data_IF_514059799364
#
_entry.id   IF_514059799364
#
_cell.length_a   1.000
_cell.length_b   1.000
_cell.length_c   1.000
_cell.angle_alpha   90.00
_cell.angle_beta   90.00
_cell.angle_gamma   90.00
#
_symmetry.space_group_name_H-M   'P 1'
#
loop_
_entity.id
_entity.type
_entity.pdbx_description
1 polymer ?
#
# COMPACT_ATOMS: atom_id res chain seq x y z
N UNK A 1 21.16 41.08 -27.61
CA UNK A 1 21.77 40.37 -26.98
C UNK A 1 22.65 39.33 -26.90
N UNK A 2 23.61 39.72 -26.67
CA UNK A 2 25.02 38.79 -27.06
C UNK A 2 25.16 37.77 -27.70
N UNK A 3 25.80 37.00 -28.52
CA UNK A 3 25.71 35.46 -29.36
C UNK A 3 26.24 34.94 -27.72
N UNK A 4 27.62 35.02 -27.12
CA UNK A 4 27.94 34.73 -26.12
C UNK A 4 27.22 34.49 -24.89
N UNK A 5 26.25 35.34 -24.55
CA UNK A 5 25.17 34.89 -23.61
C UNK A 5 24.35 34.06 -23.83
N UNK A 6 23.67 34.24 -24.78
CA UNK A 6 22.87 32.92 -25.70
C UNK A 6 23.52 31.53 -25.67
N UNK A 7 24.84 31.74 -26.09
CA UNK A 7 25.26 30.00 -25.97
C UNK A 7 25.83 29.94 -24.92
N UNK A 8 25.74 30.76 -23.48
CA UNK A 8 26.12 30.27 -22.19
C UNK A 8 24.78 30.19 -21.51
N UNK A 9 23.76 30.48 -21.62
CA UNK A 9 22.37 29.96 -21.58
C UNK A 9 21.62 28.29 -21.92
N UNK A 10 22.70 28.57 -23.47
CA UNK A 10 22.05 27.46 -23.72
C UNK A 10 22.59 26.07 -23.62
N UNK A 11 24.24 26.30 -23.55
CA UNK A 11 25.25 25.24 -22.58
C UNK A 11 24.60 24.97 -21.11
N UNK A 12 24.53 25.94 -20.43
CA UNK A 12 23.90 25.76 -18.93
C UNK A 12 22.54 24.96 -18.76
N UNK A 13 21.49 25.06 -19.47
CA UNK A 13 20.62 24.29 -20.23
C UNK A 13 20.71 23.01 -20.18
N UNK A 14 21.69 22.88 -21.32
CA UNK A 14 21.99 21.34 -21.49
C UNK A 14 23.21 20.64 -20.96
N UNK A 15 23.35 21.22 -19.88
CA UNK A 15 24.50 20.65 -18.74
C UNK A 15 23.04 20.15 -17.58
N UNK A 16 21.80 20.64 -17.58
CA UNK A 16 20.85 20.72 -16.80
C UNK A 16 20.37 19.79 -17.08
N UNK A 17 20.13 19.63 -18.15
CA UNK A 17 19.15 18.37 -18.89
C UNK A 17 20.16 17.08 -19.05
N UNK A 18 21.21 17.48 -18.83
CA UNK A 18 22.44 16.16 -19.06
C UNK A 18 22.32 15.74 -17.40
N UNK A 19 22.21 16.10 -16.11
CA UNK A 19 22.49 15.92 -15.13
C UNK A 19 21.59 15.70 -14.66
N UNK A 20 20.19 15.70 -15.35
CA UNK A 20 18.88 15.02 -15.00
C UNK A 20 18.17 13.99 -15.68
N UNK A 21 18.98 14.03 -16.75
CA UNK A 21 19.30 12.41 -17.20
C UNK A 21 20.05 11.51 -17.18
N UNK A 22 21.11 11.78 -16.29
CA UNK A 22 22.04 11.03 -15.31
C UNK A 22 21.22 10.83 -14.36
N UNK A 23 20.81 11.39 -13.41
CA UNK A 23 20.15 11.34 -11.98
C UNK A 23 18.88 10.32 -12.52
N UNK A 24 18.25 10.15 -13.86
CA UNK A 24 17.00 9.79 -14.27
C UNK A 24 18.11 8.43 -14.68
N UNK A 25 18.46 8.26 -15.21
CA UNK A 25 19.62 6.75 -15.63
C UNK A 25 20.00 6.01 -14.17
N UNK A 26 20.92 6.34 -13.12
CA UNK A 26 21.03 6.28 -11.64
C UNK A 26 19.68 4.96 -10.97
N UNK A 27 18.71 6.01 -11.11
CA UNK A 27 17.22 5.67 -10.58
C UNK A 27 16.65 4.99 -10.72
N UNK A 28 17.06 4.11 -12.61
CA UNK A 28 16.50 3.56 -13.27
C UNK A 28 17.39 1.98 -13.06
N UNK A 29 18.58 2.33 -12.90
CA UNK A 29 19.90 0.80 -12.82
C UNK A 29 19.59 0.21 -12.10
N UNK A 30 18.88 1.56 -10.95
CA UNK A 30 18.85 0.43 -9.24
C UNK A 30 17.51 -0.06 -9.37
N UNK A 31 16.31 0.07 -10.37
CA UNK A 31 15.35 -0.24 -10.81
C UNK A 31 15.35 -1.49 -11.75
N UNK A 32 16.04 -1.75 -12.60
CA UNK A 32 16.39 -3.00 -13.59
C UNK A 32 17.04 -4.11 -12.35
N UNK A 33 17.73 -3.86 -11.79
CA UNK A 33 18.24 -4.53 -10.61
C UNK A 33 17.33 -5.44 -9.88
N UNK A 34 16.56 -4.76 -9.64
CA UNK A 34 14.61 -5.13 -8.81
C UNK A 34 13.81 -5.95 -10.08
N UNK A 35 14.30 -6.78 -9.68
CA UNK A 35 13.08 -8.08 -10.73
C UNK A 35 11.57 -7.54 -9.91
N UNK A 36 10.49 -6.88 -10.68
CA UNK A 36 9.59 -7.39 -10.12
C UNK A 36 8.91 -8.60 -9.52
N UNK A 37 8.04 -8.52 -8.65
CA UNK A 37 7.52 -9.42 -8.01
C UNK A 37 6.64 -10.23 -8.76
N UNK A 38 5.95 -11.82 -9.00
CA UNK A 38 5.16 -12.13 -9.64
C UNK A 38 4.01 -11.36 -9.44
N UNK A 39 2.85 -11.14 -8.41
CA UNK A 39 1.49 -10.10 -8.77
C UNK A 39 2.15 -8.92 -8.78
N UNK A 40 2.85 -8.38 -8.84
CA UNK A 40 3.07 -6.86 -9.43
C UNK A 40 3.40 -7.30 -10.83
N UNK A 41 3.59 -7.82 -11.66
CA UNK A 41 3.82 -8.43 -13.13
C UNK A 41 2.47 -8.27 -13.34
N UNK A 42 1.90 -9.77 -12.67
CA UNK A 42 0.51 -10.03 -13.04
C UNK A 42 -0.33 -8.92 -13.46
N UNK A 43 -0.61 -8.23 -12.47
CA UNK A 43 -1.29 -6.82 -12.02
C UNK A 43 -0.93 -5.67 -13.33
N UNK A 44 0.36 -5.47 -13.42
CA UNK A 44 0.36 -4.76 -14.63
C UNK A 44 0.48 -5.27 -15.61
N UNK A 45 0.12 -6.56 -16.58
CA UNK A 45 -0.31 -6.87 -17.40
C UNK A 45 -1.41 -6.98 -17.79
N UNK A 46 -2.81 -7.25 -16.41
CA UNK A 46 -3.73 -7.05 -16.47
C UNK A 46 -4.22 -5.39 -17.04
N UNK A 47 -3.80 -4.80 -16.28
CA UNK A 47 -3.47 -3.31 -16.36
C UNK A 47 -3.80 -2.51 -17.52
N UNK A 48 -2.57 -3.40 -18.32
CA UNK A 48 -2.06 -3.01 -19.77
C UNK A 48 -3.24 -3.47 -20.93
N UNK A 49 -3.23 -4.81 -20.58
CA UNK A 49 -4.27 -5.45 -21.57
C UNK A 49 -5.75 -5.13 -21.01
N UNK A 50 -6.25 -4.50 -20.23
CA UNK A 50 -7.74 -4.10 -19.80
C UNK A 50 -7.96 -2.50 -21.05
N UNK A 51 -6.72 -1.72 -20.23
CA UNK A 51 -6.62 -0.23 -21.43
C UNK A 51 -6.30 -0.43 -22.53
N UNK A 52 -5.70 -2.26 -23.34
CA UNK A 52 -6.02 -2.19 -24.32
C UNK A 52 -7.40 -2.05 -25.18
N UNK A 53 -8.26 -3.02 -24.39
CA UNK A 53 -9.80 -3.38 -24.65
C UNK A 53 -10.19 -2.13 -24.41
N UNK A 54 -10.23 -1.39 -23.20
CA UNK A 54 -11.15 -0.07 -23.42
C UNK A 54 -10.53 0.77 -24.29
N UNK A 55 -9.40 0.93 -25.36
CA UNK A 55 -9.62 2.17 -26.53
C UNK A 55 -9.43 1.05 -27.43
N UNK A 56 -10.08 -0.24 -27.76
CA UNK A 56 -10.49 -1.11 -28.96
C UNK A 56 -9.15 -1.49 -29.71
N UNK A 57 -8.39 -1.96 -29.13
CA UNK A 57 -7.00 -2.54 -29.70
C UNK A 57 -7.38 -3.85 -29.74
N UNK A 58 -7.15 -4.74 -30.29
CA UNK A 58 -6.79 -6.27 -30.26
C UNK A 58 -5.78 -6.71 -29.64
N UNK A 59 -6.64 -7.30 -28.15
CA UNK A 59 -5.83 -8.10 -27.65
C UNK A 59 -5.56 -9.15 -28.27
N UNK A 60 -4.46 -10.21 -28.31
CA UNK A 60 -3.96 -11.62 -28.28
C UNK A 60 -3.42 -12.16 -27.82
N UNK A 61 -3.63 -13.56 -27.68
CA UNK A 61 -2.43 -14.17 -26.64
C UNK A 61 -0.98 -13.85 -26.71
N UNK A 62 -0.69 -13.54 -27.90
CA UNK A 62 0.60 -13.34 -28.01
C UNK A 62 0.90 -11.95 -27.12
N UNK A 63 0.01 -10.99 -27.11
CA UNK A 63 -0.22 -9.59 -26.06
C UNK A 63 0.86 -10.22 -24.63
N UNK A 64 -0.13 -11.04 -24.53
CA UNK A 64 0.06 -11.46 -22.99
C UNK A 64 1.41 -11.91 -23.03
N UNK A 65 1.68 -12.96 -23.51
CA UNK A 65 2.89 -13.99 -23.42
C UNK A 65 4.42 -12.71 -23.86
N UNK A 66 3.96 -11.64 -24.67
CA UNK A 66 5.30 -10.63 -24.70
C UNK A 66 5.64 -9.65 -23.85
N UNK A 67 4.54 -9.21 -22.92
CA UNK A 67 4.39 -8.47 -21.89
C UNK A 67 4.98 -9.34 -20.59
N UNK A 68 4.72 -10.53 -20.65
CA UNK A 68 5.36 -11.24 -19.64
C UNK A 68 6.44 -11.65 -19.52
N UNK A 69 6.72 -11.50 -20.71
CA UNK A 69 8.63 -11.80 -21.17
C UNK A 69 9.39 -10.68 -20.66
N UNK A 70 8.79 -9.16 -21.31
CA UNK A 70 9.34 -8.39 -21.06
C UNK A 70 9.09 -7.59 -19.39
N UNK A 71 8.30 -7.88 -18.90
CA UNK A 71 8.27 -7.44 -17.24
C UNK A 71 9.00 -8.40 -16.73
N UNK A 72 9.38 -9.57 -17.15
CA UNK A 72 10.10 -10.60 -16.24
C UNK A 72 11.87 -9.92 -16.66
N UNK A 73 12.24 -8.59 -17.51
CA UNK A 73 12.85 -8.61 -17.15
C UNK A 73 14.88 -9.21 -18.47
N UNK A 74 13.75 -10.23 -18.75
CA UNK A 74 14.81 -11.11 -19.85
C UNK A 74 15.24 -10.14 -21.22
N UNK A 75 16.13 -10.64 -21.73
CA UNK A 75 16.68 -9.89 -22.84
C UNK A 75 16.40 -9.98 -24.17
N UNK A 76 15.97 -8.64 -24.59
CA UNK A 76 15.27 -8.08 -25.69
C UNK A 76 15.56 -8.24 -27.10
N UNK A 77 14.93 -8.98 -27.89
CA UNK A 77 15.41 -8.89 -29.46
C UNK A 77 14.98 -8.46 -30.08
N UNK A 78 15.30 -7.43 -31.00
CA UNK A 78 14.72 -6.88 -32.13
C UNK A 78 12.92 -7.17 -32.27
N UNK A 79 12.52 -8.35 -32.56
CA UNK A 79 10.96 -8.60 -32.82
C UNK A 79 10.14 -8.55 -31.51
N UNK A 80 10.79 -8.29 -30.46
CA UNK A 80 9.91 -7.46 -29.07
C UNK A 80 9.89 -6.09 -29.05
N UNK A 81 10.68 -5.41 -29.45
CA UNK A 81 10.35 -4.13 -30.26
C UNK A 81 10.02 -3.43 -30.82
N UNK A 82 9.67 -4.50 -32.33
CA UNK A 82 9.04 -4.21 -33.37
C UNK A 82 7.19 -4.76 -33.13
N UNK A 83 7.00 -5.33 -32.32
CA UNK A 83 6.03 -6.06 -31.70
C UNK A 83 5.02 -5.13 -30.66
N UNK A 84 6.17 -4.34 -29.84
CA UNK A 84 5.14 -3.40 -29.13
C UNK A 84 5.16 -2.12 -29.48
N UNK A 85 6.54 -2.26 -30.37
CA UNK A 85 5.78 -0.47 -30.97
C UNK A 85 4.38 -0.38 -32.27
N UNK A 86 4.37 -1.54 -32.95
CA UNK A 86 3.31 -1.69 -33.80
C UNK A 86 1.79 -1.58 -32.84
N UNK A 87 2.01 -2.10 -31.51
CA UNK A 87 0.88 -2.67 -30.78
C UNK A 87 0.48 -0.88 -30.02
N UNK A 88 2.12 -0.44 -29.49
CA UNK A 88 1.92 0.57 -28.31
C UNK A 88 1.56 1.89 -29.24
N UNK A 89 2.24 2.15 -30.86
CA UNK A 89 2.14 3.31 -31.66
C UNK A 89 0.92 4.39 -31.16
N UNK A 90 -0.47 4.08 -30.98
CA UNK A 90 -1.84 5.15 -30.23
C UNK A 90 -1.07 5.76 -29.03
N UNK A 91 0.22 5.06 -27.76
CA UNK A 91 0.41 5.86 -26.43
C UNK A 91 0.65 7.31 -27.47
N UNK A 92 0.66 7.92 -27.96
CA UNK A 92 1.08 8.88 -28.34
C UNK A 92 0.77 10.54 -26.83
N UNK A 93 2.12 10.71 -26.89
CA UNK A 93 1.98 11.57 -25.78
C UNK A 93 0.96 12.48 -25.20
N UNK A 94 0.58 13.39 -25.79
CA UNK A 94 -0.58 14.13 -25.54
C UNK A 94 -2.09 13.43 -25.27
N UNK A 95 -2.14 12.90 -26.73
CA UNK A 95 -3.85 12.08 -26.96
C UNK A 95 -3.82 11.14 -25.83
N UNK A 96 -2.82 9.78 -25.39
CA UNK A 96 -3.42 9.15 -24.35
C UNK A 96 -3.49 9.65 -22.82
N UNK A 97 -2.53 10.88 -23.09
CA UNK A 97 -2.77 11.53 -21.78
C UNK A 97 -3.76 11.87 -21.59
N UNK A 98 -4.61 12.59 -22.12
CA UNK A 98 -6.04 13.21 -22.43
C UNK A 98 -6.89 12.80 -22.39
N UNK A 99 -7.12 11.53 -23.00
CA UNK A 99 -8.08 9.97 -23.20
C UNK A 99 -7.89 9.71 -21.74
N UNK A 100 -6.98 9.49 -20.70
CA UNK A 100 -6.73 8.85 -19.61
C UNK A 100 -7.25 9.65 -18.12
N UNK A 101 -6.55 10.58 -18.75
CA UNK A 101 -7.32 12.08 -17.46
C UNK A 101 -8.90 12.09 -18.03
N UNK A 102 -9.79 11.56 -19.13
CA UNK A 102 -11.20 12.21 -19.58
C UNK A 102 -11.47 10.67 -18.64
N UNK A 103 -11.57 9.88 -18.57
CA UNK A 103 -11.67 8.63 -18.29
C UNK A 103 -11.56 8.08 -16.82
N UNK A 104 -10.29 8.89 -15.92
CA UNK A 104 -10.19 8.12 -14.80
C UNK A 104 -9.70 9.52 -14.35
N UNK A 105 -10.67 10.41 -13.86
CA UNK A 105 -10.99 11.85 -13.08
C UNK A 105 -10.16 11.70 -11.76
N UNK A 106 -9.87 10.87 -11.32
CA UNK A 106 -9.09 10.75 -9.67
C UNK A 106 -7.74 10.83 -10.40
N UNK A 107 -6.41 11.57 -9.93
CA UNK A 107 -5.40 11.58 -10.00
C UNK A 107 -4.76 10.24 -9.19
N UNK A 108 -5.32 9.14 -8.45
CA UNK A 108 -5.51 8.46 -7.53
C UNK A 108 -4.83 7.27 -8.02
N UNK A 109 -6.18 7.02 -9.30
CA UNK A 109 -6.89 5.96 -10.21
C UNK A 109 -5.98 6.28 -11.44
N UNK A 110 -5.80 7.46 -12.02
CA UNK A 110 -5.04 7.92 -13.04
C UNK A 110 -3.74 7.20 -13.12
N UNK A 111 -3.28 7.09 -12.29
CA UNK A 111 -1.54 6.80 -11.80
C UNK A 111 -1.77 5.25 -11.47
N UNK A 112 -2.25 4.84 -10.94
CA UNK A 112 -2.32 2.84 -10.95
C UNK A 112 -2.04 2.68 -12.53
N UNK A 113 -3.38 3.50 -13.58
CA UNK A 113 -3.53 2.94 -14.71
C UNK A 113 -1.90 3.23 -15.67
N UNK A 114 -0.92 4.41 -15.63
CA UNK A 114 0.05 5.12 -15.94
C UNK A 114 1.26 4.55 -15.86
N UNK A 115 1.33 4.13 -14.44
CA UNK A 115 2.52 2.87 -13.58
C UNK A 115 3.08 2.03 -14.54
N UNK A 116 2.03 0.81 -14.86
CA UNK A 116 2.56 -0.07 -15.64
C UNK A 116 2.54 0.05 -17.19
N UNK A 117 2.72 1.30 -17.95
CA UNK A 117 2.80 1.86 -19.24
C UNK A 117 4.54 2.12 -18.67
N UNK A 118 4.40 3.03 -17.83
CA UNK A 118 5.80 3.62 -17.82
C UNK A 118 6.66 2.41 -17.45
N UNK A 119 6.84 1.25 -16.79
CA UNK A 119 7.45 0.31 -16.09
C UNK A 119 8.04 -0.14 -17.46
N UNK A 120 6.94 -0.44 -18.41
CA UNK A 120 7.12 -1.12 -19.62
C UNK A 120 8.27 -0.63 -20.24
N UNK A 121 7.78 0.47 -20.88
CA UNK A 121 8.18 1.80 -21.60
C UNK A 121 9.67 1.72 -20.74
N UNK A 122 10.36 1.31 -19.64
CA UNK A 122 11.33 1.69 -19.25
C UNK A 122 11.97 -0.03 -19.62
N UNK A 123 11.40 -0.88 -19.68
CA UNK A 123 12.33 -1.96 -20.24
C UNK A 123 12.63 -1.87 -21.56
N UNK A 124 11.92 -1.52 -22.37
CA UNK A 124 11.88 -1.12 -23.81
C UNK A 124 12.78 0.43 -23.77
N UNK A 125 13.26 1.25 -23.22
CA UNK A 125 14.27 2.44 -23.46
C UNK A 125 15.25 2.24 -23.87
N UNK A 126 15.45 1.24 -24.22
CA UNK A 126 17.21 0.98 -24.90
C UNK A 126 16.98 1.80 -26.41
N UNK A 127 15.94 1.71 -26.98
CA UNK A 127 15.83 2.57 -28.16
C UNK A 127 14.67 3.74 -27.77
N UNK A 128 15.50 5.17 -28.30
CA UNK A 128 15.06 6.30 -28.43
C UNK A 128 13.63 6.42 -28.72
N UNK A 129 13.02 5.64 -29.56
CA UNK A 129 11.56 5.73 -29.76
C UNK A 129 10.53 5.54 -28.35
N UNK A 130 11.11 4.36 -27.72
CA UNK A 130 10.42 4.41 -26.05
C UNK A 130 11.26 4.80 -24.71
N UNK A 131 12.25 5.23 -24.91
CA UNK A 131 12.73 6.32 -24.18
C UNK A 131 11.99 7.55 -24.13
N UNK A 132 11.31 8.05 -25.18
CA UNK A 132 10.91 9.50 -24.61
C UNK A 132 9.68 9.48 -24.51
N UNK A 133 9.03 8.03 -24.56
CA UNK A 133 7.69 7.86 -24.08
C UNK A 133 7.68 7.97 -22.92
N UNK A 134 8.78 7.32 -22.14
CA UNK A 134 9.25 7.02 -20.80
C UNK A 134 9.72 7.95 -20.04
N UNK A 135 10.62 8.98 -20.49
CA UNK A 135 10.75 10.15 -19.94
C UNK A 135 9.27 10.97 -19.81
N UNK A 136 8.52 11.73 -20.77
CA UNK A 136 7.11 11.68 -20.77
C UNK A 136 6.45 11.31 -19.37
N UNK A 137 6.07 10.04 -19.40
CA UNK A 137 5.30 9.60 -18.73
C UNK A 137 5.58 9.84 -17.10
N UNK A 138 7.28 9.33 -16.88
CA UNK A 138 7.64 9.63 -15.71
C UNK A 138 7.37 11.16 -15.41
N UNK A 139 7.83 12.10 -16.25
CA UNK A 139 7.57 13.54 -15.64
C UNK A 139 6.17 13.73 -15.47
N UNK A 140 5.04 13.68 -15.94
CA UNK A 140 3.83 13.27 -15.80
C UNK A 140 3.23 12.97 -14.42
N UNK A 141 4.12 11.30 -14.15
CA UNK A 141 3.56 10.74 -12.96
C UNK A 141 4.05 11.68 -11.76
N UNK A 142 5.70 12.21 -11.78
CA UNK A 142 6.34 12.91 -10.98
C UNK A 142 5.29 13.93 -10.64
N UNK A 143 4.93 14.84 -11.47
CA UNK A 143 4.02 15.93 -11.21
C UNK A 143 2.24 15.75 -10.42
N UNK A 144 2.00 14.65 -11.01
CA UNK A 144 0.40 13.98 -10.38
C UNK A 144 0.69 13.59 -8.81
N UNK A 145 1.93 13.33 -8.69
CA UNK A 145 2.56 12.82 -7.20
C UNK A 145 2.60 14.54 -6.62
N UNK A 146 3.80 14.76 -6.91
CA UNK A 146 3.15 16.26 -6.55
C UNK A 146 2.75 17.51 -6.00
N UNK A 147 1.60 17.10 -6.79
CA UNK A 147 0.41 17.56 -7.19
C UNK A 147 -0.64 16.86 -5.75
N UNK A 148 -0.69 15.72 -5.91
CA UNK A 148 -1.38 14.80 -4.90
C UNK A 148 -0.92 15.12 -3.53
N UNK A 149 0.32 14.95 -3.38
CA UNK A 149 1.35 15.27 -2.13
C UNK A 149 0.78 16.55 -1.67
N UNK A 150 0.30 18.00 -2.58
CA UNK A 150 0.28 19.26 -2.02
C UNK A 150 -1.14 19.27 -1.66
N UNK A 151 -1.91 18.59 -2.11
CA UNK A 151 -4.02 18.50 -1.75
C UNK A 151 -3.32 17.48 -0.68
N UNK A 152 -2.62 16.48 0.05
CA UNK A 152 -2.48 15.49 1.47
C UNK A 152 -2.09 16.48 2.07
N UNK A 153 -1.58 17.40 1.83
CA UNK A 153 -0.12 18.10 2.72
C UNK A 153 -0.46 18.87 3.77
N UNK A 154 -2.68 19.36 3.60
CA UNK A 154 -3.23 20.15 4.20
C UNK A 154 -3.54 19.79 5.45
N UNK A 155 -3.08 18.28 5.53
CA UNK A 155 -3.60 17.54 7.12
C UNK A 155 -5.11 17.18 6.83
N UNK A 156 -6.01 17.97 6.55
CA UNK A 156 -7.04 17.73 6.61
C UNK A 156 -7.91 16.83 6.08
N UNK A 157 -9.47 16.93 6.49
CA UNK A 157 -10.56 15.64 6.39
C UNK A 157 -11.51 16.37 5.46
N UNK A 158 -11.94 15.91 4.34
CA UNK A 158 -13.16 15.96 3.62
C UNK A 158 -14.28 15.82 4.87
N UNK A 159 -15.23 17.10 4.96
CA UNK A 159 -16.67 16.90 5.59
C UNK A 159 -17.30 15.44 5.38
N UNK A 160 -17.25 14.72 4.55
CA UNK A 160 -18.06 13.49 4.26
C UNK A 160 -17.37 12.35 5.07
N UNK A 161 -15.79 12.75 5.13
CA UNK A 161 -15.43 11.76 5.59
C UNK A 161 -14.64 11.81 7.07
N UNK A 162 -15.33 13.22 7.97
CA UNK A 162 -15.12 13.13 9.42
C UNK A 162 -15.78 12.41 10.16
N UNK A 163 -17.03 12.41 9.69
CA UNK A 163 -17.73 10.67 10.74
C UNK A 163 -17.04 9.71 11.06
N UNK A 164 -16.15 9.46 10.23
CA UNK A 164 -15.08 8.11 9.84
C UNK A 164 -13.68 7.92 10.79
N UNK A 165 -13.48 9.02 11.60
CA UNK A 165 -12.77 9.11 12.51
C UNK A 165 -13.23 9.04 13.82
N UNK A 166 -12.65 8.25 14.70
CA UNK A 166 -12.82 7.61 15.77
C UNK A 166 -11.86 8.92 16.78
N UNK A 167 -12.73 9.32 17.55
CA UNK A 167 -12.01 10.68 18.41
C UNK A 167 -12.00 10.25 19.74
N UNK A 168 -12.80 9.86 20.12
CA UNK A 168 -12.88 8.72 21.18
C UNK A 168 -11.90 7.17 21.71
N UNK A 169 -10.93 8.06 21.36
CA UNK A 169 -9.88 6.51 22.01
C UNK A 169 -9.39 6.40 23.79
N UNK A 170 -10.10 7.12 24.28
CA UNK A 170 -9.96 6.96 25.79
C UNK A 170 -10.64 5.13 26.12
N UNK A 171 -9.39 4.52 27.22
CA UNK A 171 -9.65 3.14 27.69
C UNK A 171 -11.02 2.68 27.96
N UNK A 172 -11.92 3.60 28.57
CA UNK A 172 -12.89 3.72 29.09
C UNK A 172 -14.27 3.25 27.70
N UNK A 173 -13.97 4.16 27.13
CA UNK A 173 -15.11 4.11 25.78
C UNK A 173 -14.84 2.56 25.11
N UNK A 174 -13.98 2.73 24.61
CA UNK A 174 -13.16 1.38 24.11
C UNK A 174 -13.52 -0.03 24.59
N UNK A 175 -13.67 -0.04 25.89
CA UNK A 175 -14.30 -1.59 26.83
C UNK A 175 -15.30 -1.48 26.60
N UNK A 176 -16.01 -0.09 27.26
CA UNK A 176 -18.00 -0.14 27.20
C UNK A 176 -18.18 0.03 25.62
N UNK A 177 -17.60 -0.03 24.79
CA UNK A 177 -17.79 -0.41 23.32
C UNK A 177 -18.03 -2.04 22.72
N UNK A 178 -16.93 -2.38 23.75
CA UNK A 178 -16.87 -3.94 23.45
C UNK A 178 -18.28 -5.05 24.02
N UNK A 179 -18.77 -4.14 25.49
CA UNK A 179 -20.12 -4.88 25.81
C UNK A 179 -21.32 -4.52 25.24
N UNK A 180 -21.39 -3.81 23.89
CA UNK A 180 -22.51 -3.59 22.99
C UNK A 180 -22.41 -5.14 21.91
N UNK A 181 -21.33 -5.29 21.56
CA UNK A 181 -21.05 -6.29 20.68
C UNK A 181 -21.53 -7.62 21.08
N UNK A 182 -22.04 -8.29 20.36
CA UNK A 182 -22.96 -9.61 20.88
C UNK A 182 -22.36 -11.04 20.40
N UNK A 183 -21.07 -10.66 19.66
CA UNK A 183 -20.35 -11.83 19.50
C UNK A 183 -19.36 -12.14 19.55
N UNK A 184 -18.59 -12.95 20.73
CA UNK A 184 -17.36 -13.10 20.52
C UNK A 184 -15.78 -12.69 19.55
N UNK A 185 -16.55 -13.16 17.54
CA UNK A 185 -15.61 -13.03 16.96
C UNK A 185 -15.63 -11.33 16.50
N UNK A 186 -16.47 -10.92 17.02
CA UNK A 186 -16.55 -8.96 16.80
C UNK A 186 -15.99 -8.66 18.05
N UNK A 187 -16.36 -9.08 19.07
CA UNK A 187 -15.30 -8.48 20.25
C UNK A 187 -13.95 -8.51 19.97
N UNK A 188 -13.66 -9.52 19.29
CA UNK A 188 -11.99 -9.77 19.41
C UNK A 188 -11.71 -8.82 18.48
N UNK A 189 -12.37 -8.99 17.21
CA UNK A 189 -11.47 -8.10 15.74
C UNK A 189 -12.12 -6.28 16.29
N UNK A 190 -13.07 -6.22 17.11
CA UNK A 190 -12.88 -4.86 17.88
C UNK A 190 -11.44 -4.15 18.39
N UNK A 191 -11.43 -4.98 20.22
CA UNK A 191 -10.67 -5.20 20.44
C UNK A 191 -9.00 -5.35 19.87
N UNK A 192 -8.93 -5.75 19.09
CA UNK A 192 -7.20 -5.74 18.03
C UNK A 192 -7.04 -4.94 16.97
N UNK A 193 -8.67 -4.32 16.73
CA UNK A 193 -8.24 -2.95 15.87
C UNK A 193 -8.51 -1.33 16.79
N UNK A 194 -9.12 -1.48 18.18
CA UNK A 194 -9.06 -0.35 18.49
C UNK A 194 -7.95 -0.13 20.09
N UNK A 195 -7.92 -1.24 20.72
CA UNK A 195 -6.78 -1.41 22.32
C UNK A 195 -5.61 -1.80 21.58
N UNK A 196 -4.81 -1.67 20.30
CA UNK A 196 -4.01 -2.25 20.17
C UNK A 196 -3.24 -1.44 18.76
N UNK A 197 -2.00 -0.87 18.82
CA UNK A 197 -1.64 -0.28 17.56
C UNK A 197 -2.42 -0.74 16.18
N UNK A 198 -3.31 -0.63 15.46
CA UNK A 198 -4.37 -1.36 14.10
C UNK A 198 -3.39 -1.57 13.03
N UNK A 199 -3.55 -2.56 12.84
CA UNK A 199 -2.95 -3.18 12.03
C UNK A 199 -3.44 -3.44 10.16
N UNK A 200 -2.76 -4.30 9.18
CA UNK A 200 -3.77 -4.37 8.34
C UNK A 200 -4.38 -5.76 8.59
N UNK A 201 -4.70 -6.36 7.08
CA UNK A 201 -5.09 -7.36 7.42
C UNK A 201 -4.28 -8.93 7.87
N UNK A 202 -3.27 -8.60 8.83
CA UNK A 202 -2.00 -9.74 9.13
C UNK A 202 -3.05 -10.73 10.29
N UNK A 203 -3.92 -10.28 10.96
CA UNK A 203 -4.40 -10.95 11.67
C UNK A 203 -5.20 -12.31 11.28
N UNK A 204 -5.64 -12.32 10.17
CA UNK A 204 -6.63 -13.55 9.44
C UNK A 204 -5.61 -14.70 8.89
N UNK A 205 -4.03 -14.51 9.24
CA UNK A 205 -3.12 -15.39 8.11
C UNK A 205 -2.46 -15.60 9.70
N UNK A 206 -2.63 -15.10 10.70
CA UNK A 206 -2.31 -15.31 12.54
C UNK A 206 -1.91 -17.08 12.58
N UNK A 207 -1.01 -17.80 13.19
CA UNK A 207 -1.60 -18.99 13.50
C UNK A 207 -1.01 -19.34 14.81
N UNK A 208 -1.97 -19.87 15.91
CA UNK A 208 -1.52 -20.33 17.50
C UNK A 208 -0.52 -21.09 17.66
N UNK A 209 0.65 -20.41 18.27
CA UNK A 209 1.59 -20.75 18.96
C UNK A 209 1.87 -20.63 20.26
N UNK A 210 2.66 -22.10 20.67
CA UNK A 210 3.02 -21.79 22.49
C UNK A 210 4.80 -21.09 22.54
N UNK A 211 4.68 -20.37 23.66
CA UNK A 211 5.81 -19.61 23.96
C UNK A 211 6.76 -20.22 23.65
N UNK A 212 7.06 -21.58 24.25
CA UNK A 212 7.68 -22.50 24.01
C UNK A 212 8.50 -22.93 22.48
N UNK A 213 7.61 -22.51 21.62
CA UNK A 213 7.70 -23.16 20.13
C UNK A 213 8.84 -22.48 19.33
N UNK A 214 9.10 -23.18 18.73
CA UNK A 214 10.32 -22.48 17.34
C UNK A 214 9.23 -22.23 16.20
N UNK A 215 9.66 -20.78 16.32
CA UNK A 215 8.69 -20.55 14.92
C UNK A 215 9.22 -19.84 13.51
N UNK A 216 8.50 -20.03 12.26
CA UNK A 216 9.15 -19.37 11.26
C UNK A 216 9.14 -18.18 11.22
N UNK A 217 10.36 -17.26 10.67
CA UNK A 217 10.29 -16.09 10.01
C UNK A 217 9.32 -15.58 9.27
N UNK A 218 8.75 -16.33 8.42
CA UNK A 218 7.67 -16.10 7.23
C UNK A 218 6.06 -16.00 7.57
N UNK A 219 5.53 -16.32 9.14
CA UNK A 219 4.30 -16.56 9.47
C UNK A 219 4.00 -16.07 10.74
N UNK A 220 2.97 -15.15 10.47
CA UNK A 220 2.57 -14.53 12.09
C UNK A 220 2.07 -15.39 13.25
N UNK A 221 2.30 -14.99 14.06
CA UNK A 221 1.67 -15.91 15.43
C UNK A 221 0.54 -15.33 16.23
N UNK A 222 -0.06 -16.03 16.74
CA UNK A 222 -0.89 -15.09 18.37
C UNK A 222 -0.14 -16.49 19.05
N UNK A 223 0.78 -15.56 20.21
CA UNK A 223 1.63 -16.61 21.40
C UNK A 223 0.37 -16.78 22.51
N UNK A 224 0.50 -17.79 22.97
CA UNK A 224 -0.57 -18.60 24.35
C UNK A 224 1.16 -19.04 25.06
N UNK A 225 0.41 -19.03 26.84
CA UNK A 225 1.53 -19.43 27.54
C UNK A 225 -0.09 -19.85 28.58
N UNK A 226 0.38 -21.07 28.60
CA UNK A 226 -0.91 -21.83 29.32
C UNK A 226 -2.20 -21.76 28.86
N UNK A 227 -2.55 -20.90 27.71
CA UNK A 227 -3.67 -21.01 27.06
C UNK A 227 -3.85 -19.58 27.06
N UNK A 228 -3.18 -18.96 27.82
CA UNK A 228 -3.63 -17.66 27.66
C UNK A 228 -2.93 -16.75 26.85
N UNK A 229 -3.50 -15.99 25.71
CA UNK A 229 -3.02 -14.97 24.49
C UNK A 229 -2.09 -13.93 25.77
N UNK A 230 -0.85 -13.76 24.97
CA UNK A 230 -0.24 -13.12 25.51
C UNK A 230 0.68 -11.43 24.72
N UNK A 231 0.73 -12.18 23.48
CA UNK A 231 1.47 -11.10 22.21
C UNK A 231 1.23 -12.22 21.08
N UNK A 232 0.80 -11.15 19.88
CA UNK A 232 1.02 -11.15 18.89
C UNK A 232 2.67 -10.80 17.94
N UNK A 233 3.27 -11.52 17.25
CA UNK A 233 4.09 -11.81 16.68
C UNK A 233 4.38 -11.42 15.09
N UNK A 234 4.44 -10.61 14.42
CA UNK A 234 4.45 -10.30 12.99
C UNK A 234 5.50 -10.33 12.23
N UNK A 235 5.75 -11.63 11.39
CA UNK A 235 6.93 -11.67 10.34
C UNK A 235 6.65 -11.40 8.78
N UNK A 236 5.13 -12.05 8.95
CA UNK A 236 4.79 -11.48 6.94
C UNK A 236 4.08 -10.66 7.56
N UNK A 237 4.58 -8.99 6.75
CA UNK A 237 3.81 -7.89 6.71
C UNK A 237 4.77 -7.12 5.66
N UNK A 238 3.59 -5.93 4.98
CA UNK A 238 4.07 -5.22 3.74
C UNK A 238 5.45 -4.80 4.07
N UNK A 239 5.91 -4.15 5.56
CA UNK A 239 7.21 -3.26 5.61
C UNK A 239 7.99 -4.44 6.37
N UNK A 240 7.79 -5.97 6.42
CA UNK A 240 9.04 -7.06 7.17
C UNK A 240 10.30 -6.61 6.99
N UNK A 241 10.61 -6.42 5.41
CA UNK A 241 12.05 -6.48 5.10
C UNK A 241 12.66 -5.08 6.15
N UNK A 242 11.90 -4.10 6.16
CA UNK A 242 12.71 -2.68 6.57
C UNK A 242 12.70 -3.13 8.28
N UNK A 243 11.79 -3.39 9.17
CA UNK A 243 11.41 -3.44 10.35
C UNK A 243 11.76 -4.72 10.99
N UNK A 244 11.86 -6.05 10.12
CA UNK A 244 12.03 -7.15 10.64
C UNK A 244 10.82 -7.92 11.29
N UNK A 245 10.91 -8.71 12.02
CA UNK A 245 9.62 -9.06 13.59
C UNK A 245 9.21 -7.93 14.54
N UNK A 246 8.13 -7.77 14.61
CA UNK A 246 7.66 -6.90 15.33
C UNK A 246 6.71 -7.33 16.64
N UNK A 247 6.60 -7.44 18.06
CA UNK A 247 5.71 -8.31 18.56
C UNK A 247 5.16 -6.98 19.48
N UNK A 248 3.92 -7.50 19.38
CA UNK A 248 2.78 -6.62 20.42
C UNK A 248 1.85 -7.18 21.34
N UNK A 249 2.31 -6.95 22.26
CA UNK A 249 1.84 -7.18 23.85
C UNK A 249 0.25 -7.32 23.96
N UNK A 250 -0.89 -8.07 24.17
CA UNK A 250 -1.79 -8.05 24.33
C UNK A 250 -2.44 -7.57 25.53
N UNK A 251 -2.91 -6.32 25.82
CA UNK A 251 -3.60 -5.66 26.73
C UNK A 251 -4.40 -6.37 28.13
N UNK A 252 -4.31 -6.39 29.22
CA UNK A 252 -4.67 -7.77 30.04
C UNK A 252 -6.28 -7.73 29.97
N UNK A 253 -7.12 -6.87 29.96
CA UNK A 253 -8.11 -6.59 29.61
C UNK A 253 -9.21 -7.71 28.18
N UNK A 254 -8.03 -7.27 27.30
CA UNK A 254 -8.06 -7.93 25.88
C UNK A 254 -7.81 -9.78 26.11
N UNK A 255 -7.15 -9.97 26.85
CA UNK A 255 -6.75 -11.51 27.09
C UNK A 255 -7.67 -12.54 27.25
N UNK A 256 -8.83 -12.15 28.25
CA UNK A 256 -9.97 -13.08 28.71
C UNK A 256 -10.73 -13.42 27.12
N UNK A 257 -11.06 -12.07 26.69
CA UNK A 257 -11.87 -12.28 25.57
C UNK A 257 -11.36 -13.18 24.30
N UNK A 258 -10.05 -12.90 23.75
CA UNK A 258 -9.72 -13.93 23.05
C UNK A 258 -9.42 -15.46 23.20
N UNK A 259 -9.37 -15.99 25.15
CA UNK A 259 -9.53 -16.84 25.11
C UNK A 259 -10.87 -17.19 24.97
N UNK A 260 -11.31 -16.82 25.72
CA UNK A 260 -13.04 -17.25 25.33
C UNK A 260 -13.64 -17.58 23.76
N UNK A 261 -13.20 -16.37 22.95
CA UNK A 261 -13.01 -16.75 21.67
C UNK A 261 -12.60 -18.10 21.11
N UNK A 262 -11.57 -17.89 21.65
CA UNK A 262 -10.49 -19.16 21.17
C UNK A 262 -11.01 -20.29 21.71
N UNK A 263 -12.01 -20.99 22.93
CA UNK A 263 -12.08 -21.86 23.94
C UNK A 263 -13.74 -21.76 23.10
N UNK A 264 -14.33 -21.43 22.36
CA UNK A 264 -15.79 -21.34 21.92
C UNK A 264 -15.29 -21.71 20.82
N UNK A 265 -14.81 -21.28 19.96
CA UNK A 265 -14.20 -22.46 18.41
C UNK A 265 -13.13 -23.43 18.78
N UNK A 266 -13.03 -24.05 19.71
CA UNK A 266 -12.42 -25.36 20.02
C UNK A 266 -10.86 -24.90 19.34
N UNK A 267 -10.15 -23.95 19.39
CA UNK A 267 -9.30 -23.89 18.79
C UNK A 267 -7.84 -24.35 19.42
N UNK A 268 -6.73 -24.81 18.38
CA UNK A 268 -5.69 -25.63 18.74
C UNK A 268 -4.67 -24.84 18.08
N UNK A 269 -3.41 -25.40 18.91
CA UNK A 269 -1.99 -25.18 18.74
C UNK A 269 -2.09 -25.30 16.83
N UNK A 270 -1.78 -24.45 15.88
CA UNK A 270 -1.32 -25.06 15.07
C UNK A 270 -2.54 -24.21 14.18
N UNK A 271 -3.53 -24.22 14.91
CA UNK A 271 -5.08 -22.87 13.54
C UNK A 271 -4.77 -21.90 13.42
N UNK A 272 -5.34 -21.52 12.39
CA UNK A 272 -5.38 -20.37 12.40
C UNK A 272 -6.32 -19.15 13.89
N UNK A 273 -5.63 -18.32 13.78
CA UNK A 273 -6.81 -17.84 14.66
C UNK A 273 -7.45 -16.96 14.28
N UNK A 274 -7.99 -16.32 13.23
CA UNK A 274 -9.12 -15.86 12.78
C UNK A 274 -9.46 -17.06 11.17
N UNK A 275 -10.76 -17.92 11.22
CA UNK A 275 -10.93 -18.27 10.04
C UNK A 275 -11.92 -17.51 9.48
N UNK A 276 -11.27 -16.63 8.89
CA UNK A 276 -11.65 -15.38 7.73
C UNK A 276 -10.35 -15.19 6.43
N UNK A 277 -10.73 -14.89 5.43
CA UNK A 277 -10.38 -14.48 4.23
C UNK A 277 -10.55 -13.14 4.58
N UNK A 278 -9.53 -12.20 3.61
CA UNK A 278 -9.56 -10.66 3.62
C UNK A 278 -10.73 -10.14 3.57
N UNK A 279 -11.71 -10.55 2.27
CA UNK A 279 -13.11 -9.91 2.58
C UNK A 279 -13.78 -9.70 3.24
N UNK A 280 -13.84 -11.06 3.98
CA UNK A 280 -14.77 -11.56 5.22
C UNK A 280 -14.44 -10.96 6.74
N UNK A 281 -13.10 -10.71 6.91
CA UNK A 281 -12.62 -9.77 7.71
C UNK A 281 -12.84 -8.43 7.29
N UNK A 282 -12.95 -8.00 6.34
CA UNK A 282 -13.08 -5.92 6.10
C UNK A 282 -14.28 -6.24 5.97
N UNK A 283 -15.72 -7.07 6.05
CA UNK A 283 -16.95 -7.00 5.86
C UNK A 283 -17.39 -6.88 7.37
N UNK A 284 -16.91 -7.93 8.33
CA UNK A 284 -16.85 -7.71 9.67
C UNK A 284 -16.51 -6.83 10.18
N UNK A 285 -15.32 -6.04 9.89
CA UNK A 285 -15.18 -4.90 10.69
C UNK A 285 -15.55 -3.68 10.54
N UNK A 286 -16.28 -3.52 8.54
CA UNK A 286 -17.24 -2.11 8.22
C UNK A 286 -18.78 -2.51 9.72
N UNK A 287 -19.30 -3.90 9.76
CA UNK A 287 -20.40 -4.59 10.32
C UNK A 287 -20.26 -3.51 11.62
N UNK A 288 -19.04 -3.93 12.39
CA UNK A 288 -19.00 -3.55 13.78
C UNK A 288 -18.77 -1.76 14.07
N UNK A 289 -18.08 -1.46 13.16
CA UNK A 289 -17.65 0.48 13.91
C UNK A 289 -19.02 1.18 12.94
N UNK A 290 -20.02 0.11 11.76
CA UNK A 290 -21.24 0.77 11.80
C UNK A 290 -22.68 0.68 12.74
N UNK A 291 -22.40 -0.76 13.79
CA UNK A 291 -23.08 -1.11 14.79
C UNK A 291 -22.95 -0.50 15.87
N UNK A 292 -21.47 0.21 16.24
CA UNK A 292 -20.94 0.99 17.44
C UNK A 292 -20.98 2.53 17.32
N UNK A 293 -20.67 3.08 15.57
CA UNK A 293 -20.42 4.65 15.48
C UNK A 293 -21.64 4.94 14.45
N UNK A 294 -22.01 4.22 13.62
CA UNK A 294 -23.17 4.31 13.22
C UNK A 294 -22.58 4.72 11.64
N UNK A 295 -21.45 4.75 11.39
CA UNK A 295 -20.57 4.19 10.20
C UNK A 295 -19.89 3.05 9.61
N UNK A 296 -19.92 3.17 8.49
CA UNK A 296 -18.97 2.40 7.52
C UNK A 296 -17.52 2.41 7.83
N UNK A 297 -16.67 2.54 8.81
CA UNK A 297 -14.77 2.65 8.83
C UNK A 297 -14.15 1.30 8.64
N UNK A 298 -13.58 1.50 7.64
CA UNK A 298 -12.73 0.62 7.06
C UNK A 298 -11.31 0.80 8.01
N UNK A 299 -10.52 -0.50 7.46
CA UNK A 299 -8.83 -0.15 8.24
C UNK A 299 -8.13 0.79 8.16
N UNK A 300 -8.17 1.48 7.00
CA UNK A 300 -7.53 2.68 6.34
C UNK A 300 -7.92 3.49 7.48
N UNK A 301 -9.42 3.90 7.85
CA UNK A 301 -9.85 4.96 9.05
C UNK A 301 -9.32 4.74 10.42
N UNK A 302 -9.12 3.37 10.60
CA UNK A 302 -8.54 3.21 12.36
C UNK A 302 -7.29 3.60 11.89
N UNK A 303 -6.78 3.21 11.25
CA UNK A 303 -5.37 3.65 11.52
C UNK A 303 -5.36 4.71 11.44
N UNK A 304 -5.83 5.94 10.53
CA UNK A 304 -5.76 7.28 10.58
C UNK A 304 -6.04 7.84 11.73
N UNK A 305 -7.29 7.21 12.41
CA UNK A 305 -7.97 7.57 13.84
C UNK A 305 -6.99 7.22 14.84
N UNK A 306 -6.27 6.43 14.92
CA UNK A 306 -5.35 6.09 16.22
C UNK A 306 -3.84 6.76 15.78
N UNK A 307 -3.71 7.41 14.59
CA UNK A 307 -2.57 8.27 14.27
C UNK A 307 -2.53 9.49 14.53
N UNK A 308 -4.32 10.26 14.65
CA UNK A 308 -4.58 11.35 15.20
C UNK A 308 -5.18 10.98 16.60
N UNK A 309 -5.34 10.80 16.96
CA UNK A 309 -5.15 10.23 18.40
C UNK A 309 -3.62 9.76 19.29
N UNK A 310 -2.87 9.33 18.53
CA UNK A 310 -1.26 9.39 19.08
C UNK A 310 -0.44 11.20 19.25
N UNK A 311 -0.88 11.71 18.23
CA UNK A 311 -0.78 13.30 17.78
C UNK A 311 -1.54 13.80 19.08
N UNK A 312 -1.99 13.69 19.58
CA UNK A 312 -2.92 14.13 20.35
C UNK A 312 -2.35 14.27 21.63
N UNK A 313 -1.30 13.02 21.73
CA UNK A 313 -0.79 12.37 23.54
C UNK A 313 0.63 13.29 23.20
N UNK A 314 0.83 13.44 24.38
CA UNK A 314 2.52 14.36 24.52
C UNK A 314 3.36 13.07 24.48
N UNK A 315 3.68 12.24 23.91
CA UNK A 315 4.39 11.21 23.38
C UNK A 315 5.74 12.09 23.12
N UNK A 316 6.91 11.29 23.22
CA UNK A 316 8.14 11.38 22.85
C UNK A 316 8.42 11.01 21.49
N UNK A 317 9.13 11.36 20.88
CA UNK A 317 9.57 10.90 18.86
C UNK A 317 10.13 9.85 18.85
N UNK A 318 10.47 8.82 20.03
CA UNK A 318 10.85 7.35 20.22
C UNK A 318 9.72 6.39 20.57
N UNK A 319 8.65 7.04 21.34
CA UNK A 319 7.69 6.64 21.39
C UNK A 319 6.58 6.24 20.10
N UNK A 320 6.50 7.69 19.44
CA UNK A 320 5.73 7.82 18.18
C UNK A 320 6.69 6.81 17.37
N UNK A 321 7.80 6.53 17.28
CA UNK A 321 8.67 5.55 15.98
C UNK A 321 7.75 4.03 16.75
N UNK A 322 8.05 4.20 17.85
CA UNK A 322 7.64 2.58 17.94
C UNK A 322 6.52 2.08 17.87
N UNK A 323 5.26 3.08 17.90
CA UNK A 323 3.52 2.69 17.65
C UNK A 323 3.72 2.73 16.55
N UNK A 324 3.87 3.43 15.76
CA UNK A 324 4.07 3.25 13.76
C UNK A 324 4.67 2.10 13.60
N UNK A 325 5.88 1.57 14.14
CA UNK A 325 6.31 0.55 13.75
C UNK A 325 5.37 -1.02 13.99
N UNK A 326 4.84 -0.64 15.36
CA UNK A 326 3.86 -1.33 15.28
C UNK A 326 2.40 -1.61 14.54
N UNK A 327 2.14 -0.67 14.30
CA UNK A 327 1.64 -0.33 13.04
C UNK A 327 1.73 -0.29 11.73
N UNK A 328 3.22 -1.21 11.37
CA UNK A 328 3.52 -1.94 10.01
C UNK A 328 4.02 -0.26 9.02
N UNK A 329 4.28 0.83 10.28
CA UNK A 329 4.60 2.21 9.60
C UNK A 329 5.87 2.31 9.79
N UNK A 330 6.66 3.70 8.70
CA UNK A 330 7.31 4.64 9.27
C UNK A 330 6.68 5.79 10.05
N UNK A 331 7.78 6.11 10.79
CA UNK A 331 7.49 7.54 11.96
C UNK A 331 6.15 8.50 10.26
N UNK A 332 7.49 8.98 9.02
CA UNK A 332 6.87 9.46 8.06
C UNK A 332 5.14 9.50 7.69
N UNK A 333 5.28 7.99 7.48
CA UNK A 333 4.47 7.28 7.00
C UNK A 333 3.18 7.42 8.09
N UNK A 334 3.11 7.39 9.39
CA UNK A 334 2.41 7.40 10.55
C UNK A 334 1.41 8.86 10.37
N UNK A 335 3.03 10.07 10.37
CA UNK A 335 2.76 11.77 10.33
C UNK A 335 1.77 12.11 9.30
N UNK A 336 1.65 11.43 8.05
CA UNK A 336 0.63 11.89 6.69
C UNK A 336 -0.40 10.96 6.97
N UNK A 337 -0.63 10.29 8.05
CA UNK A 337 -2.00 9.40 8.20
C UNK A 337 -2.20 10.67 9.47
N UNK A 338 -1.72 11.28 10.05
CA UNK A 338 -2.33 12.48 11.19
C UNK A 338 -3.50 13.30 10.32
N UNK A 339 -4.52 13.70 11.34
CA UNK A 339 -5.38 14.73 10.40
C UNK A 339 -5.97 15.53 11.15
N UNK A 340 -6.26 16.72 10.58
CA UNK A 340 -6.66 18.37 11.83
C UNK A 340 -8.19 18.07 11.51
N UNK A 341 -8.47 17.78 12.59
CA UNK A 341 -9.97 17.67 13.12
C UNK A 341 -10.41 19.49 13.13
#
# INVERSE_FOLDING_TARGET
>A
MDIKQKNKEYMSEYRRKKKESEVVNDVWIKRKEKKLSESTKKQYIKVILRIHQEFSYFINRDMEENLDYILSGNDLKEQHYKFIKKRMAYVNKKHFIKEMEKRYLNKTSLKVYLIPYTVLMSFLSKENYFYNKYDFLSKYIINLNKEYEAERDNNTVDDKDKDKIITDYDEESLYGNLDKLGTPIKKVIYGIYTLIPPRRLEYNKMVLSAISEKRNNDTNYLVLRNKEPIKFIFNDYKTAKAYGTVDSIIPEKLRPIIRDYLKKNKKKRGDKFLDLNDNQLIKIIKEIFKEIYGQEITVRWLRISYATYLDSLNLSNNEKQELAIKMGHSKEQSSKYRKLI
#
